data_IF_709989534593
#
_entry.id   IF_709989534593
#
_cell.length_a   1.000
_cell.length_b   1.000
_cell.length_c   1.000
_cell.angle_alpha   90.00
_cell.angle_beta   90.00
_cell.angle_gamma   90.00
#
_symmetry.space_group_name_H-M   'P 1'
#
loop_
_entity.id
_entity.type
_entity.pdbx_description
1 polymer ?
#
# COMPACT_ATOMS: atom_id res chain seq x y z
N UNK A 1 -1.15 20.25 -0.10
CA UNK A 1 -0.60 20.98 1.10
C UNK A 1 -1.01 20.07 2.14
N UNK A 2 -0.77 19.54 2.91
CA UNK A 2 -1.86 19.65 3.78
C UNK A 2 -2.48 20.19 5.03
N UNK A 3 -3.36 20.20 5.39
CA UNK A 3 -3.81 20.76 6.05
C UNK A 3 -3.09 21.99 7.48
N UNK A 4 -2.60 20.44 8.24
CA UNK A 4 -1.84 21.35 9.37
C UNK A 4 -0.37 21.57 8.89
N UNK A 5 -0.41 21.76 7.51
CA UNK A 5 1.24 22.37 7.22
C UNK A 5 0.54 24.28 6.45
N UNK A 6 -0.37 24.40 6.57
CA UNK A 6 -0.83 26.00 6.18
C UNK A 6 -0.40 26.52 7.08
N UNK A 7 0.63 27.45 6.43
CA UNK A 7 0.89 28.73 7.66
C UNK A 7 0.68 30.39 7.70
N UNK A 8 0.36 30.31 6.27
CA UNK A 8 -1.13 31.74 5.96
C UNK A 8 -1.86 31.68 6.36
N UNK A 9 -2.52 32.96 7.53
CA UNK A 9 -3.69 32.56 8.15
C UNK A 9 -4.63 32.92 7.03
N UNK A 10 -4.57 33.91 6.07
CA UNK A 10 -5.54 34.41 5.19
C UNK A 10 -5.67 32.82 4.52
N UNK A 11 -5.30 31.94 4.05
CA UNK A 11 -5.32 31.01 3.60
C UNK A 11 -6.20 30.46 4.15
N UNK A 12 -5.79 29.54 5.43
CA UNK A 12 -6.78 29.13 6.56
C UNK A 12 -8.13 29.37 6.88
N UNK A 13 -8.02 30.74 6.68
CA UNK A 13 -9.47 31.19 7.11
C UNK A 13 -10.19 31.24 5.98
N UNK A 14 -9.87 31.12 4.14
CA UNK A 14 -10.60 31.18 3.30
C UNK A 14 -10.91 29.67 3.54
N UNK A 15 -10.30 28.97 3.59
CA UNK A 15 -10.58 27.11 3.45
C UNK A 15 -11.06 27.05 4.38
N UNK A 16 -11.57 27.64 5.82
CA UNK A 16 -12.57 27.24 6.59
C UNK A 16 -13.64 27.59 6.40
N UNK A 17 -13.92 28.95 5.88
CA UNK A 17 -14.63 29.53 5.40
C UNK A 17 -15.76 28.91 4.17
N UNK A 18 -14.98 28.53 3.36
CA UNK A 18 -15.45 27.69 2.13
C UNK A 18 -16.42 26.39 2.40
N UNK A 19 -15.14 25.85 3.34
CA UNK A 19 -15.88 24.62 3.95
C UNK A 19 -17.32 24.77 4.66
N UNK A 20 -17.21 25.73 5.52
CA UNK A 20 -18.58 25.80 6.56
C UNK A 20 -19.67 26.12 5.51
N UNK A 21 -19.51 26.96 4.80
CA UNK A 21 -20.26 27.73 4.03
C UNK A 21 -20.87 26.47 3.24
N UNK A 22 -19.86 25.46 2.69
CA UNK A 22 -20.15 24.42 1.57
C UNK A 22 -21.39 23.46 2.48
N UNK A 23 -20.62 23.22 4.13
CA UNK A 23 -21.05 22.47 4.84
C UNK A 23 -22.59 22.75 5.49
N UNK A 24 -23.15 24.25 5.25
CA UNK A 24 -24.02 25.07 6.16
C UNK A 24 -24.79 25.46 5.32
N UNK A 25 -24.49 25.79 4.55
CA UNK A 25 -25.30 26.58 3.24
C UNK A 25 -25.67 27.94 3.73
N UNK A 26 -26.39 28.32 3.96
CA UNK A 26 -26.87 30.00 3.89
C UNK A 26 -26.87 30.54 5.38
N UNK A 27 -27.14 29.30 6.19
CA UNK A 27 -26.78 29.75 7.67
C UNK A 27 -25.58 29.87 8.48
N UNK A 28 -24.72 30.03 7.70
CA UNK A 28 -23.54 30.53 8.27
C UNK A 28 -22.99 31.85 7.55
N UNK A 29 -22.58 32.81 8.45
CA UNK A 29 -22.79 34.31 8.25
C UNK A 29 -21.15 34.29 9.14
N UNK A 30 -20.75 34.95 7.16
CA UNK A 30 -19.49 35.22 7.66
C UNK A 30 -18.97 36.93 8.19
N UNK A 31 -18.98 37.27 9.24
CA UNK A 31 -19.20 38.55 9.06
C UNK A 31 -18.54 39.73 8.55
N UNK A 32 -18.88 41.05 8.40
CA UNK A 32 -18.40 42.12 7.33
C UNK A 32 -17.17 42.77 8.39
N UNK A 33 -16.20 42.51 8.06
CA UNK A 33 -14.88 43.04 8.52
C UNK A 33 -14.57 44.49 8.58
N UNK A 34 -15.56 45.10 8.06
CA UNK A 34 -15.31 46.90 7.35
C UNK A 34 -15.55 47.50 9.34
N UNK A 35 -15.97 47.30 10.02
CA UNK A 35 -16.03 47.96 11.11
C UNK A 35 -14.82 47.44 12.38
N UNK A 36 -13.88 46.60 12.37
CA UNK A 36 -13.46 45.97 13.09
C UNK A 36 -14.19 44.53 13.60
N UNK A 37 -12.91 43.82 13.69
CA UNK A 37 -13.04 42.26 14.13
C UNK A 37 -13.93 42.45 15.66
N UNK A 38 -15.40 41.80 15.63
CA UNK A 38 -15.63 41.62 17.02
C UNK A 38 -15.15 40.54 17.50
N UNK A 39 -14.37 39.66 16.75
CA UNK A 39 -13.46 38.59 17.44
C UNK A 39 -14.44 36.93 16.35
N UNK A 40 -15.61 37.49 15.85
CA UNK A 40 -16.17 36.37 15.40
C UNK A 40 -15.96 35.99 13.70
N UNK A 41 -15.31 34.88 13.10
CA UNK A 41 -14.68 34.15 12.50
C UNK A 41 -15.93 33.76 11.29
N UNK A 42 -16.73 33.80 12.02
CA UNK A 42 -17.90 32.73 11.63
C UNK A 42 -19.30 31.87 12.58
N UNK A 43 -20.24 32.31 12.27
CA UNK A 43 -21.75 32.37 13.05
C UNK A 43 -22.65 31.55 12.31
N UNK A 44 -23.44 30.32 12.63
CA UNK A 44 -24.11 29.37 12.65
C UNK A 44 -25.29 29.91 13.42
N UNK A 45 -26.40 30.68 12.81
CA UNK A 45 -27.22 31.38 13.96
C UNK A 45 -28.23 30.22 13.73
N UNK A 46 -28.78 29.08 13.38
CA UNK A 46 -29.64 28.04 13.45
C UNK A 46 -29.31 26.99 14.75
N UNK A 47 -27.51 27.22 14.32
CA UNK A 47 -26.99 26.14 15.69
C UNK A 47 -26.89 26.59 17.23
N UNK A 48 -26.75 27.88 16.82
CA UNK A 48 -26.41 28.84 17.92
C UNK A 48 -24.42 28.61 18.28
N UNK A 49 -23.72 28.41 16.99
CA UNK A 49 -22.06 28.01 16.94
C UNK A 49 -21.61 29.49 16.96
N UNK A 50 -20.75 29.75 17.55
CA UNK A 50 -19.60 30.41 17.01
C UNK A 50 -17.89 29.73 16.60
N UNK A 51 -17.52 30.36 15.24
CA UNK A 51 -16.26 29.66 14.88
C UNK A 51 -15.52 30.79 15.32
N UNK A 52 -14.15 30.76 16.04
CA UNK A 52 -12.98 31.28 16.04
C UNK A 52 -11.93 30.69 15.09
N UNK A 53 -11.29 31.08 14.58
CA UNK A 53 -10.55 30.35 13.44
C UNK A 53 -8.87 30.88 13.37
N UNK A 54 -8.11 30.27 13.78
CA UNK A 54 -6.71 30.50 14.09
C UNK A 54 -5.69 29.58 13.12
N UNK A 55 -4.79 30.33 12.82
CA UNK A 55 -3.44 29.61 12.09
C UNK A 55 -2.25 30.39 12.86
N UNK A 56 -1.69 29.89 13.60
CA UNK A 56 -0.25 30.91 13.86
C UNK A 56 0.71 30.40 12.44
N UNK A 57 1.54 31.28 12.57
CA UNK A 57 2.74 31.37 11.60
C UNK A 57 3.66 30.44 12.30
N UNK A 58 3.94 30.38 13.57
CA UNK A 58 4.45 29.04 14.26
C UNK A 58 3.66 28.32 14.79
N UNK A 59 3.74 26.81 15.07
CA UNK A 59 3.20 26.19 16.25
C UNK A 59 3.56 26.23 17.81
N UNK A 60 3.20 27.67 18.41
CA UNK A 60 3.44 27.82 19.56
C UNK A 60 2.67 27.85 20.54
N UNK A 61 2.74 26.71 21.75
CA UNK A 61 1.40 26.19 22.74
C UNK A 61 1.17 27.82 23.32
N UNK A 62 1.86 28.69 23.61
CA UNK A 62 1.53 29.51 24.43
C UNK A 62 0.61 30.59 23.61
N UNK A 63 1.09 30.76 22.28
CA UNK A 63 0.40 31.34 21.42
C UNK A 63 -0.78 31.14 21.61
N UNK A 64 -1.57 29.99 21.01
CA UNK A 64 -2.50 29.06 20.89
C UNK A 64 -3.49 29.13 22.41
N UNK A 65 -2.90 29.32 23.15
CA UNK A 65 -3.39 29.56 24.44
C UNK A 65 -4.05 30.55 24.87
N UNK A 66 -3.52 31.75 24.47
CA UNK A 66 -3.41 33.07 25.09
C UNK A 66 -5.00 33.31 24.21
N UNK A 67 -4.41 33.20 22.58
CA UNK A 67 -5.53 33.32 21.87
C UNK A 67 -6.75 33.06 21.66
N UNK A 68 -7.14 31.65 21.86
CA UNK A 68 -8.27 30.47 22.36
C UNK A 68 -8.88 31.40 23.88
N UNK A 69 -8.27 31.92 24.36
CA UNK A 69 -9.22 32.35 25.89
C UNK A 69 -9.66 33.26 25.81
N UNK A 70 -8.74 34.74 24.61
CA UNK A 70 -9.25 35.92 24.00
C UNK A 70 -10.48 35.74 23.40
N UNK A 71 -10.03 34.55 22.37
CA UNK A 71 -12.05 34.72 21.12
C UNK A 71 -13.06 34.14 22.09
N UNK A 72 -12.56 33.26 23.20
CA UNK A 72 -13.50 32.60 24.02
C UNK A 72 -14.62 33.93 24.85
N UNK A 73 -13.49 34.75 25.41
CA UNK A 73 -13.76 35.76 25.97
C UNK A 73 -14.79 36.65 25.35
N UNK A 74 -14.21 36.68 23.88
CA UNK A 74 -15.34 38.02 22.83
C UNK A 74 -16.42 37.11 22.27
N UNK A 75 -16.48 35.55 22.84
CA UNK A 75 -17.87 34.53 22.27
C UNK A 75 -18.78 34.69 23.62
N UNK A 76 -18.40 34.79 24.80
CA UNK A 76 -19.08 35.21 26.31
C UNK A 76 -19.47 36.71 26.03
N UNK A 77 -18.82 37.61 25.62
CA UNK A 77 -19.70 38.96 25.64
C UNK A 77 -20.41 39.27 24.53
N UNK A 78 -20.15 38.43 23.39
CA UNK A 78 -21.16 38.60 22.02
C UNK A 78 -22.52 37.61 22.49
N UNK A 79 -22.53 36.72 23.37
CA UNK A 79 -23.26 35.85 23.87
C UNK A 79 -24.52 36.39 24.61
N UNK A 80 -23.92 37.79 25.12
CA UNK A 80 -24.62 38.45 26.03
C UNK A 80 -25.63 39.79 25.21
N UNK A 81 -25.00 39.71 24.07
CA UNK A 81 -25.20 41.11 23.28
C UNK A 81 -27.14 41.03 22.74
N UNK A 82 -27.96 41.42 22.45
CA UNK A 82 -28.69 41.34 21.97
C UNK A 82 -28.62 41.08 20.52
N UNK A 83 -29.48 39.95 19.46
CA UNK A 83 -29.08 39.49 18.05
C UNK A 83 -27.95 38.21 17.77
N UNK A 84 -27.53 38.00 19.02
CA UNK A 84 -26.37 36.66 18.90
C UNK A 84 -27.64 35.44 20.32
N UNK A 85 -27.75 34.70 19.69
CA UNK A 85 -27.75 33.21 20.42
C UNK A 85 -26.89 31.76 20.20
N UNK A 86 -25.95 32.53 21.23
CA UNK A 86 -24.70 31.88 21.18
C UNK A 86 -24.87 30.53 22.22
N UNK A 87 -24.69 29.09 21.90
CA UNK A 87 -24.44 28.27 22.99
C UNK A 87 -23.35 27.53 22.43
N UNK A 88 -22.90 27.43 21.87
CA UNK A 88 -21.58 26.71 21.61
C UNK A 88 -20.86 28.07 20.64
N UNK A 89 -19.47 27.77 21.44
CA UNK A 89 -17.92 28.20 20.34
C UNK A 89 -16.90 27.34 20.11
N UNK A 90 -16.24 27.46 19.03
CA UNK A 90 -15.61 26.21 18.35
C UNK A 90 -14.42 26.89 17.91
N UNK A 91 -13.15 26.18 18.51
CA UNK A 91 -11.71 26.86 18.08
C UNK A 91 -11.35 25.87 16.96
N UNK A 92 -10.75 26.46 15.28
CA UNK A 92 -10.39 25.67 14.04
C UNK A 92 -8.77 26.19 14.12
N UNK A 93 -8.22 25.08 14.35
CA UNK A 93 -7.17 25.17 14.07
C UNK A 93 -5.83 23.93 12.99
N UNK A 94 -5.45 24.66 12.34
CA UNK A 94 -4.46 23.62 11.05
C UNK A 94 -4.07 22.34 11.87
N UNK A 95 -3.49 22.13 13.26
CA UNK A 95 -3.19 21.28 14.15
C UNK A 95 -4.15 20.87 15.37
N UNK A 96 -3.88 19.86 16.18
CA UNK A 96 -5.25 19.51 17.09
C UNK A 96 -4.08 20.15 18.43
N UNK A 97 -5.35 21.03 19.08
CA UNK A 97 -4.73 21.46 20.66
C UNK A 97 -4.47 20.06 21.22
N UNK A 98 -3.50 20.37 22.54
CA UNK A 98 -3.21 18.89 23.26
C UNK A 98 -4.35 19.17 24.52
N UNK A 99 -4.69 17.81 24.77
CA UNK A 99 -5.94 17.86 25.63
C UNK A 99 -5.97 18.63 26.74
N UNK A 100 -5.01 18.64 27.70
CA UNK A 100 -4.91 19.79 28.75
C UNK A 100 -5.69 21.08 28.25
N UNK A 101 -4.80 22.07 27.29
CA UNK A 101 -5.79 22.64 26.97
C UNK A 101 -7.30 23.01 26.25
N UNK A 102 -7.26 21.60 25.85
CA UNK A 102 -8.80 21.69 25.10
C UNK A 102 -9.85 21.34 26.63
N UNK A 103 -9.17 20.84 27.71
CA UNK A 103 -10.50 20.72 28.79
C UNK A 103 -9.85 21.76 29.59
N UNK A 104 -9.08 23.03 29.70
CA UNK A 104 -9.21 24.10 30.24
C UNK A 104 -10.25 24.30 29.35
N UNK A 105 -10.10 24.81 28.51
CA UNK A 105 -10.96 25.51 27.65
C UNK A 105 -12.79 25.06 27.81
N UNK A 106 -12.56 23.79 27.64
CA UNK A 106 -14.18 23.39 27.99
C UNK A 106 -14.47 23.93 29.32
N UNK A 107 -13.66 23.79 30.48
CA UNK A 107 -14.30 24.22 31.80
C UNK A 107 -14.20 25.64 31.61
N UNK A 108 -13.45 26.48 31.23
CA UNK A 108 -13.51 28.29 30.92
C UNK A 108 -15.24 28.55 30.53
N UNK A 109 -15.22 28.15 29.16
CA UNK A 109 -16.74 27.97 28.59
C UNK A 109 -17.98 27.72 29.81
N UNK A 110 -17.69 26.11 29.99
CA UNK A 110 -18.61 25.87 31.04
C UNK A 110 -19.41 26.89 32.20
N UNK A 111 -18.26 27.68 32.87
CA UNK A 111 -18.46 28.58 33.59
C UNK A 111 -19.15 29.78 32.93
N UNK A 112 -19.39 29.83 31.27
CA UNK A 112 -20.08 30.63 31.03
C UNK A 112 -21.47 30.74 30.41
N UNK A 113 -22.12 29.38 30.44
CA UNK A 113 -22.96 28.68 30.31
C UNK A 113 -22.77 28.04 28.43
N UNK A 114 -21.45 27.91 28.35
CA UNK A 114 -21.10 27.68 26.42
C UNK A 114 -20.73 26.33 26.75
N UNK A 115 -20.79 25.53 25.43
CA UNK A 115 -19.97 24.46 25.15
C UNK A 115 -18.80 24.49 24.64
N UNK A 116 -17.45 24.06 24.34
CA UNK A 116 -16.66 24.28 23.91
C UNK A 116 -16.58 22.87 22.67
N UNK A 117 -15.96 23.54 21.21
CA UNK A 117 -15.33 22.14 20.67
C UNK A 117 -14.38 22.70 19.53
N UNK A 118 -13.63 21.71 19.17
CA UNK A 118 -12.48 22.43 18.84
C UNK A 118 -12.35 20.96 17.15
N UNK A 119 -12.21 22.16 16.14
CA UNK A 119 -11.58 21.21 14.59
C UNK A 119 -10.10 21.60 14.26
N UNK A 120 -9.94 20.51 13.72
CA UNK A 120 -8.60 20.71 12.97
C UNK A 120 -8.38 19.68 12.07
N UNK A 121 -6.86 19.72 11.37
CA UNK A 121 -6.84 18.99 10.17
C UNK A 121 -7.55 17.99 9.76
N UNK A 122 -8.04 16.60 10.53
CA UNK A 122 -8.23 15.54 10.14
C UNK A 122 -10.12 16.17 9.76
N UNK A 123 -10.66 16.73 10.58
CA UNK A 123 -12.11 17.24 10.43
C UNK A 123 -12.20 17.73 9.36
N UNK A 124 -11.05 18.85 8.92
CA UNK A 124 -11.36 19.95 7.43
C UNK A 124 -11.31 19.01 6.67
N UNK A 125 -9.91 17.63 6.35
CA UNK A 125 -9.99 16.92 5.58
C UNK A 125 -11.24 16.00 5.26
N UNK A 126 -11.68 16.02 6.28
CA UNK A 126 -13.24 15.00 6.17
C UNK A 126 -14.22 15.72 5.45
N UNK A 127 -14.26 16.96 5.71
CA UNK A 127 -15.26 18.33 5.01
C UNK A 127 -14.57 18.56 3.68
N UNK A 128 -13.47 18.41 3.59
CA UNK A 128 -13.08 18.62 2.01
C UNK A 128 -13.26 17.44 1.65
N UNK A 129 -13.28 16.44 1.83
CA UNK A 129 -13.83 15.02 0.87
C UNK A 129 -15.14 15.15 0.84
N UNK A 130 -15.80 15.59 1.62
CA UNK A 130 -17.49 15.90 1.87
C UNK A 130 -17.68 16.90 0.20
N UNK A 131 -17.09 17.68 0.21
CA UNK A 131 -17.29 19.20 -0.86
C UNK A 131 -15.87 19.15 -1.36
N UNK A 132 -16.02 18.22 -2.58
CA UNK A 132 -14.84 18.13 -3.78
C UNK A 132 -14.37 19.89 -4.39
N UNK A 133 -15.98 20.43 -4.69
CA UNK A 133 -15.40 21.60 -5.09
C UNK A 133 -15.00 22.80 -4.67
N UNK A 134 -14.62 22.46 -3.29
CA UNK A 134 -14.06 23.38 -2.65
C UNK A 134 -12.23 23.58 -2.65
N UNK A 135 -11.71 22.47 -3.89
CA UNK A 135 -10.85 22.30 -3.99
C UNK A 135 -10.18 23.01 -5.03
N UNK A 136 -11.52 23.23 -6.02
CA UNK A 136 -11.36 24.03 -7.27
C UNK A 136 -10.84 25.48 -7.34
N UNK A 137 -11.56 26.09 -5.86
CA UNK A 137 -12.09 27.31 -5.72
C UNK A 137 -10.34 27.80 -4.86
N UNK A 138 -9.38 26.92 -4.21
CA UNK A 138 -8.48 27.13 -3.58
C UNK A 138 -6.95 26.36 -4.30
N UNK A 139 -6.62 26.97 -5.68
CA UNK A 139 -5.80 26.25 -6.24
C UNK A 139 -4.12 26.15 -5.53
N UNK A 140 -3.88 26.96 -4.22
CA UNK A 140 -2.70 26.42 -3.20
C UNK A 140 -2.91 25.36 -2.87
N UNK A 141 -3.99 24.96 -2.91
CA UNK A 141 -3.73 23.47 -1.97
C UNK A 141 -3.64 22.37 -2.62
N UNK A 142 -3.91 22.33 -4.57
CA UNK A 142 -3.66 21.13 -5.36
C UNK A 142 -2.19 21.24 -5.50
N UNK A 143 -1.12 21.97 -5.27
CA UNK A 143 0.19 21.47 -5.91
C UNK A 143 0.79 20.73 -5.37
N UNK A 144 0.72 19.90 -3.85
CA UNK A 144 1.72 19.14 -3.84
C UNK A 144 1.15 17.78 -4.66
N UNK A 145 -0.20 17.39 -4.48
CA UNK A 145 -1.34 16.27 -5.05
C UNK A 145 -0.77 16.29 -6.50
N UNK A 146 -0.84 17.51 -7.74
CA UNK A 146 -0.23 17.48 -8.92
C UNK A 146 1.57 17.85 -8.65
N UNK A 147 1.82 17.91 -8.07
CA UNK A 147 3.35 17.82 -8.38
C UNK A 147 3.55 16.37 -7.95
N UNK A 148 3.38 15.54 -7.42
CA UNK A 148 3.07 14.21 -6.81
C UNK A 148 2.91 13.43 -8.45
N UNK A 149 1.65 14.22 -8.92
CA UNK A 149 1.30 13.07 -10.23
C UNK A 149 2.43 13.22 -10.88
N UNK A 150 2.66 14.72 -11.15
CA UNK A 150 3.87 15.15 -12.46
C UNK A 150 5.28 14.46 -12.59
N UNK A 151 5.24 14.21 -10.71
CA UNK A 151 7.01 13.34 -10.78
C UNK A 151 6.86 11.94 -11.13
N UNK A 152 5.50 11.73 -10.52
CA UNK A 152 5.28 10.08 -11.06
C UNK A 152 5.09 9.89 -12.81
N UNK A 153 4.22 10.64 -13.25
CA UNK A 153 4.20 11.09 -14.98
C UNK A 153 5.43 11.20 -15.19
N UNK A 154 6.70 11.93 -14.89
CA UNK A 154 7.89 12.36 -15.19
C UNK A 154 8.76 11.17 -14.41
N UNK A 155 8.58 10.10 -14.22
CA UNK A 155 9.09 9.28 -13.53
C UNK A 155 10.25 8.37 -14.46
N UNK A 156 11.25 7.74 -14.13
CA UNK A 156 11.79 7.22 -15.26
C UNK A 156 11.20 5.94 -14.79
N UNK A 157 10.96 5.00 -15.85
CA UNK A 157 10.66 3.67 -15.73
C UNK A 157 11.85 3.11 -14.94
N UNK A 158 13.18 2.86 -15.17
CA UNK A 158 14.35 2.32 -14.61
C UNK A 158 14.67 3.35 -13.35
N UNK A 159 15.28 2.27 -12.27
CA UNK A 159 15.44 0.64 -12.26
C UNK A 159 13.63 0.18 -12.36
N UNK A 160 13.57 -1.06 -13.14
CA UNK A 160 12.46 -1.27 -13.24
C UNK A 160 12.85 -3.10 -12.20
N UNK A 161 12.35 -4.00 -11.29
CA UNK A 161 12.10 -4.60 -10.75
C UNK A 161 11.17 -5.46 -11.30
N UNK A 162 11.09 -6.78 -11.35
CA UNK A 162 9.90 -7.81 -11.25
C UNK A 162 9.91 -8.75 -9.98
N UNK A 163 8.72 -8.32 -9.16
CA UNK A 163 8.42 -9.50 -8.24
C UNK A 163 7.64 -10.23 -8.39
N UNK A 164 7.81 -11.81 -8.21
CA UNK A 164 7.02 -12.57 -8.63
C UNK A 164 7.03 -13.73 -7.55
N UNK A 165 5.73 -14.48 -7.43
CA UNK A 165 6.17 -15.46 -6.72
C UNK A 165 5.25 -17.08 -7.99
N UNK A 166 6.49 -18.16 -7.54
CA UNK A 166 5.77 -19.19 -8.19
C UNK A 166 5.31 -20.25 -7.53
N UNK A 167 4.40 -21.20 -8.14
CA UNK A 167 3.91 -22.57 -7.32
C UNK A 167 4.79 -23.10 -8.03
N UNK A 168 4.80 -24.50 -7.41
CA UNK A 168 5.57 -25.95 -8.00
C UNK A 168 4.23 -26.53 -7.39
N UNK A 169 3.84 -27.58 -8.34
CA UNK A 169 3.77 -28.79 -7.39
C UNK A 169 4.95 -29.94 -7.56
N UNK A 170 4.83 -30.55 -6.21
CA UNK A 170 5.73 -31.39 -5.16
C UNK A 170 5.33 -32.52 -4.96
N UNK A 171 5.66 -33.42 -5.16
CA UNK A 171 5.62 -34.95 -5.05
C UNK A 171 5.43 -35.15 -3.20
N UNK A 172 4.84 -35.66 -2.63
CA UNK A 172 4.47 -36.34 -0.86
C UNK A 172 6.23 -36.71 -0.46
N UNK A 173 6.82 -37.70 -1.59
CA UNK A 173 8.08 -37.81 -0.96
C UNK A 173 8.74 -37.32 -1.50
N UNK A 174 9.14 -36.16 -2.40
CA UNK A 174 9.87 -35.03 -2.55
C UNK A 174 10.25 -34.23 -2.16
N UNK A 175 8.67 -33.58 -1.04
CA UNK A 175 8.52 -32.78 -0.53
C UNK A 175 9.15 -32.33 0.85
N UNK A 176 9.61 -33.59 1.56
CA UNK A 176 10.81 -34.23 2.84
C UNK A 176 12.14 -33.36 1.90
N UNK A 177 12.44 -33.77 0.58
CA UNK A 177 13.63 -33.94 0.47
C UNK A 177 14.11 -32.12 0.17
N UNK A 178 12.99 -31.67 -0.35
CA UNK A 178 12.88 -29.87 -0.76
C UNK A 178 13.14 -29.18 0.35
N UNK A 179 12.16 -29.23 1.54
CA UNK A 179 11.81 -28.51 2.69
C UNK A 179 12.36 -28.90 3.88
N UNK A 180 12.30 -30.39 4.18
CA UNK A 180 12.55 -30.54 5.51
C UNK A 180 13.94 -30.55 6.15
N UNK A 181 14.79 -29.98 5.13
CA UNK A 181 16.55 -30.05 6.11
C UNK A 181 16.37 -28.37 5.84
N UNK A 182 15.57 -27.64 6.46
CA UNK A 182 16.40 -26.60 6.11
C UNK A 182 15.83 -25.76 7.42
N UNK A 183 16.52 -25.36 7.90
CA UNK A 183 16.77 -24.34 9.99
C UNK A 183 15.47 -23.39 9.79
N UNK A 184 14.13 -23.84 10.42
CA UNK A 184 13.27 -23.47 10.21
C UNK A 184 12.14 -23.74 9.32
N UNK A 185 12.27 -25.07 8.89
CA UNK A 185 11.39 -25.94 8.46
C UNK A 185 10.12 -26.49 9.67
N UNK A 186 9.08 -26.28 9.89
CA UNK A 186 8.20 -26.69 10.40
C UNK A 186 6.69 -27.41 9.95
N UNK A 187 6.72 -28.65 10.10
CA UNK A 187 5.36 -29.49 9.53
C UNK A 187 4.36 -29.23 10.33
N UNK A 188 3.38 -28.63 9.93
CA UNK A 188 2.33 -28.97 10.75
C UNK A 188 1.06 -30.33 10.15
N UNK A 189 0.51 -31.05 11.06
CA UNK A 189 0.22 -31.87 10.19
C UNK A 189 -1.50 -32.54 10.96
N UNK A 190 -2.15 -33.43 10.91
CA UNK A 190 -3.16 -33.75 11.51
C UNK A 190 -2.65 -34.59 12.75
N UNK A 191 -1.83 -35.54 12.47
CA UNK A 191 -1.12 -36.18 13.81
C UNK A 191 0.29 -35.97 14.48
N UNK A 192 0.45 -34.31 13.85
CA UNK A 192 1.27 -34.04 14.64
C UNK A 192 0.80 -32.59 15.68
N UNK A 193 1.26 -32.61 17.30
CA UNK A 193 1.30 -31.52 17.95
C UNK A 193 0.78 -29.96 17.38
N UNK A 194 -0.54 -29.55 17.65
CA UNK A 194 -0.63 -28.10 17.25
C UNK A 194 0.70 -27.09 18.44
N UNK A 195 1.27 -26.65 17.42
CA UNK A 195 1.82 -25.48 18.23
C UNK A 195 1.88 -24.72 19.43
N UNK A 196 2.50 -24.94 20.56
CA UNK A 196 2.01 -23.89 21.40
C UNK A 196 2.06 -22.20 21.16
N UNK A 197 0.82 -21.26 22.11
CA UNK A 197 1.13 -20.41 21.55
C UNK A 197 1.87 -19.62 22.00
N UNK A 198 2.43 -18.38 20.96
CA UNK A 198 1.36 -17.69 20.34
C UNK A 198 1.42 -18.28 18.37
N UNK A 199 2.16 -19.21 18.23
CA UNK A 199 2.20 -19.48 17.16
C UNK A 199 1.03 -20.83 16.85
N UNK A 200 0.11 -20.88 17.82
CA UNK A 200 -0.87 -21.96 17.59
C UNK A 200 -1.94 -21.90 18.83
N UNK A 201 -3.26 -22.81 18.80
CA UNK A 201 -4.39 -22.01 19.36
C UNK A 201 -4.17 -21.76 21.05
N UNK A 202 -5.18 -20.99 21.75
CA UNK A 202 -4.58 -20.36 23.01
C UNK A 202 -4.93 -21.96 23.88
N UNK A 203 -4.82 -22.03 25.29
CA UNK A 203 -5.31 -23.37 25.95
C UNK A 203 -6.31 -23.89 25.95
N UNK A 204 -7.08 -24.73 25.59
CA UNK A 204 -8.50 -25.04 25.46
C UNK A 204 -8.83 -24.68 24.79
N UNK A 205 -8.63 -23.83 23.67
CA UNK A 205 -9.14 -23.62 21.99
C UNK A 205 -8.62 -24.53 21.29
N UNK A 206 -9.87 -25.46 20.59
CA UNK A 206 -9.73 -26.56 19.48
C UNK A 206 -9.86 -25.57 18.46
N UNK A 207 -10.93 -24.41 17.78
CA UNK A 207 -10.70 -23.48 16.56
C UNK A 207 -11.00 -22.27 16.55
N UNK A 208 -9.58 -21.69 16.10
CA UNK A 208 -9.32 -19.99 15.83
C UNK A 208 -8.80 -20.00 14.78
N UNK A 209 -9.18 -18.77 14.34
CA UNK A 209 -7.95 -18.23 13.49
C UNK A 209 -7.05 -17.50 14.04
N UNK A 210 -5.45 -17.58 13.87
CA UNK A 210 -4.41 -17.07 14.56
C UNK A 210 -3.89 -16.02 13.03
N UNK A 211 -3.97 -14.38 13.96
CA UNK A 211 -3.32 -13.79 12.79
C UNK A 211 -2.27 -13.60 13.20
N UNK A 212 -0.98 -14.21 12.15
CA UNK A 212 0.43 -13.84 11.90
C UNK A 212 1.02 -12.98 10.91
N UNK A 213 2.15 -12.17 11.68
CA UNK A 213 2.85 -11.56 11.25
C UNK A 213 3.26 -11.95 9.12
N UNK A 214 2.52 -11.52 8.21
CA UNK A 214 2.62 -12.38 7.25
C UNK A 214 1.54 -13.59 6.88
N UNK A 215 0.61 -13.39 7.56
CA UNK A 215 -0.70 -15.00 7.20
C UNK A 215 -1.68 -14.83 8.38
N UNK A 216 -2.27 -16.15 8.02
CA UNK A 216 -3.33 -16.74 9.08
C UNK A 216 -3.13 -17.96 8.94
N UNK A 217 -3.57 -18.45 10.08
CA UNK A 217 -3.84 -19.74 10.03
C UNK A 217 -5.28 -20.45 11.13
N UNK A 218 -5.83 -21.21 10.09
CA UNK A 218 -7.35 -21.57 10.58
C UNK A 218 -7.11 -23.38 11.85
N UNK A 219 -7.08 -22.85 12.42
CA UNK A 219 -7.78 -24.16 13.56
C UNK A 219 -9.11 -24.54 13.44
N UNK A 220 -9.37 -25.80 13.54
CA UNK A 220 -10.57 -26.73 13.72
C UNK A 220 -10.46 -27.98 13.70
N UNK A 221 -11.46 -28.13 15.48
CA UNK A 221 -11.03 -29.35 15.71
C UNK A 221 -9.42 -30.08 15.79
N UNK A 222 -8.28 -29.55 16.18
CA UNK A 222 -7.94 -30.01 16.22
C UNK A 222 -6.68 -30.10 15.03
N UNK A 223 -7.04 -29.62 14.05
CA UNK A 223 -6.25 -29.48 12.55
C UNK A 223 -6.41 -27.98 12.52
N UNK A 224 -5.48 -28.08 11.22
CA UNK A 224 -4.91 -26.89 10.36
C UNK A 224 -5.92 -26.99 9.51
N UNK A 225 -6.46 -26.20 8.83
CA UNK A 225 -7.20 -26.10 7.71
C UNK A 225 -7.51 -25.27 6.89
N UNK A 226 -7.09 -24.19 7.23
CA UNK A 226 -6.49 -23.52 6.08
C UNK A 226 -5.29 -21.97 6.37
N UNK A 227 -4.42 -21.66 5.18
CA UNK A 227 -3.62 -20.81 5.46
C UNK A 227 -3.17 -19.93 4.45
N UNK A 228 -3.66 -18.44 5.16
CA UNK A 228 -3.57 -17.53 3.87
C UNK A 228 -2.39 -16.48 4.47
N UNK A 229 -1.81 -16.46 3.28
CA UNK A 229 -0.81 -15.29 3.26
C UNK A 229 -1.37 -13.95 3.03
N UNK A 230 -0.93 -13.02 4.56
CA UNK A 230 -1.38 -11.75 4.61
C UNK A 230 -0.01 -10.99 4.35
N UNK A 231 0.13 -10.41 2.95
CA UNK A 231 1.43 -9.57 2.68
C UNK A 231 2.51 -10.68 2.27
N UNK A 232 3.10 -9.90 1.35
CA UNK A 232 4.51 -9.99 0.89
C UNK A 232 4.72 -8.58 0.49
N UNK A 233 5.30 -7.75 1.44
CA UNK A 233 6.09 -6.70 1.28
C UNK A 233 4.89 -4.91 1.44
N UNK A 234 3.48 -5.58 2.09
CA UNK A 234 2.81 -4.14 2.56
C UNK A 234 1.30 -4.66 1.64
N UNK A 235 0.50 -3.72 2.11
CA UNK A 235 -1.06 -3.74 2.05
C UNK A 235 -1.27 -4.05 0.47
N UNK A 236 -0.88 -4.20 -0.23
CA UNK A 236 -1.51 -4.26 -1.72
C UNK A 236 -0.84 -5.92 -2.45
N UNK A 237 0.09 -6.78 -1.80
CA UNK A 237 0.81 -7.73 -2.38
C UNK A 237 -0.30 -8.97 -2.19
N UNK A 238 -0.06 -9.88 -2.41
CA UNK A 238 -1.00 -11.16 -3.17
C UNK A 238 -1.24 -11.91 -1.43
N UNK A 239 -2.65 -12.48 -1.75
CA UNK A 239 -3.23 -12.88 -0.41
C UNK A 239 -3.54 -14.60 -1.66
N UNK A 240 -2.81 -15.41 -0.71
CA UNK A 240 -3.04 -17.16 -0.89
C UNK A 240 -4.14 -17.25 -0.43
N UNK A 241 -5.37 -17.49 -0.93
CA UNK A 241 -6.51 -17.78 -0.50
C UNK A 241 -7.08 -19.43 -0.44
N UNK A 242 -5.81 -20.34 -0.91
CA UNK A 242 -6.69 -21.83 -1.17
C UNK A 242 -6.26 -22.55 0.31
N UNK A 243 -7.61 -22.85 0.74
CA UNK A 243 -8.01 -24.00 1.98
C UNK A 243 -6.52 -25.33 1.72
N UNK A 244 -6.05 -25.48 2.81
CA UNK A 244 -4.73 -26.45 3.56
C UNK A 244 -5.14 -26.90 4.01
N UNK A 245 -4.87 -28.34 3.45
CA UNK A 245 -5.67 -29.60 4.44
C UNK A 245 -4.28 -30.09 5.74
N UNK A 246 -3.12 -29.76 5.00
CA UNK A 246 -2.43 -31.18 5.29
C UNK A 246 -0.93 -30.00 5.71
N UNK A 247 -0.33 -30.03 5.16
CA UNK A 247 1.16 -29.30 5.59
C UNK A 247 1.07 -27.59 5.17
N UNK A 248 1.76 -26.92 6.24
CA UNK A 248 1.82 -25.83 6.20
C UNK A 248 3.37 -25.39 6.41
N UNK A 249 3.74 -24.66 5.51
CA UNK A 249 5.80 -24.95 6.01
C UNK A 249 6.18 -22.98 5.42
N UNK A 250 7.19 -22.88 6.50
CA UNK A 250 7.48 -21.52 6.16
C UNK A 250 8.80 -21.89 6.78
N UNK A 251 9.57 -21.38 5.29
CA UNK A 251 11.44 -21.46 5.69
C UNK A 251 11.13 -19.83 5.99
N UNK A 252 12.33 -19.92 6.57
CA UNK A 252 13.21 -17.92 6.86
C UNK A 252 14.48 -17.97 6.38
N UNK A 253 14.49 -16.66 5.92
CA UNK A 253 15.32 -16.16 5.15
C UNK A 253 16.77 -16.66 5.30
N UNK A 254 16.87 -16.90 6.65
CA UNK A 254 18.21 -17.21 7.23
C UNK A 254 18.87 -19.07 6.59
N UNK A 255 17.37 -19.56 7.12
CA UNK A 255 17.57 -20.90 6.45
C UNK A 255 17.86 -21.66 5.24
N UNK A 256 16.97 -20.40 4.23
CA UNK A 256 17.79 -20.34 2.74
C UNK A 256 19.33 -20.60 2.36
N UNK A 257 20.14 -20.00 3.09
CA UNK A 257 21.41 -19.71 2.49
C UNK A 257 22.05 -20.89 2.49
N UNK A 258 21.57 -21.84 3.54
CA UNK A 258 22.81 -23.08 3.52
C UNK A 258 22.26 -24.22 2.81
N UNK A 259 21.44 -23.96 1.74
CA UNK A 259 20.13 -25.25 1.37
C UNK A 259 20.23 -25.07 -0.38
N UNK A 260 20.97 -24.31 -1.08
CA UNK A 260 20.72 -23.16 -1.93
C UNK A 260 21.61 -23.79 -3.43
N UNK A 261 22.46 -24.68 -3.09
CA UNK A 261 23.73 -25.45 -3.66
C UNK A 261 22.63 -26.58 -4.39
N UNK A 262 21.79 -26.60 -5.47
CA UNK A 262 20.98 -27.37 -6.25
C UNK A 262 19.70 -27.67 -6.53
N UNK A 263 18.78 -27.21 -5.80
CA UNK A 263 17.75 -27.29 -5.52
C UNK A 263 17.14 -26.31 -6.43
N UNK A 264 16.49 -26.52 -7.21
CA UNK A 264 15.45 -26.40 -8.45
C UNK A 264 14.60 -25.14 -8.31
N UNK A 265 13.70 -25.50 -6.94
CA UNK A 265 12.82 -24.65 -6.74
C UNK A 265 13.09 -23.28 -5.93
N UNK A 266 14.88 -22.87 -5.66
CA UNK A 266 15.28 -22.22 -4.97
C UNK A 266 16.03 -21.44 -6.20
N UNK A 267 15.98 -21.85 -7.16
CA UNK A 267 17.03 -21.26 -8.15
C UNK A 267 15.93 -19.85 -8.72
N UNK A 268 16.59 -18.67 -8.44
CA UNK A 268 16.02 -17.87 -9.45
C UNK A 268 16.18 -17.61 -11.00
N UNK A 269 14.93 -17.42 -11.46
CA UNK A 269 15.14 -17.80 -13.21
C UNK A 269 15.53 -16.85 -13.66
N UNK A 270 16.66 -16.48 -14.84
CA UNK A 270 16.27 -15.47 -16.30
C UNK A 270 15.08 -15.26 -16.11
N UNK A 271 14.90 -13.90 -16.14
CA UNK A 271 13.75 -12.57 -16.51
C UNK A 271 13.75 -12.04 -16.93
N UNK A 272 13.07 -11.89 -18.30
CA UNK A 272 13.14 -10.98 -19.78
C UNK A 272 11.71 -10.47 -19.78
N UNK A 273 11.37 -8.99 -19.63
CA UNK A 273 10.75 -8.33 -19.40
C UNK A 273 10.61 -7.23 -20.82
N UNK A 274 9.66 -7.45 -21.98
CA UNK A 274 9.56 -6.92 -22.91
C UNK A 274 8.37 -5.96 -22.84
N UNK A 275 8.01 -4.72 -23.25
CA UNK A 275 7.39 -3.92 -22.97
C UNK A 275 7.14 -3.60 -24.49
N UNK A 276 5.77 -3.04 -25.10
CA UNK A 276 5.58 -2.21 -26.63
C UNK A 276 4.42 -1.71 -26.44
N UNK A 277 4.46 -0.27 -26.09
CA UNK A 277 3.54 0.93 -26.37
C UNK A 277 3.07 0.65 -27.78
N UNK A 278 1.72 0.93 -27.83
CA UNK A 278 1.39 1.05 -29.36
C UNK A 278 0.56 2.65 -28.96
N UNK A 279 1.38 3.83 -29.31
CA UNK A 279 1.06 5.05 -29.98
C UNK A 279 -0.34 5.08 -30.05
N UNK A 280 -1.13 6.04 -30.61
CA UNK A 280 -2.16 6.20 -31.71
C UNK A 280 -1.56 6.59 -32.92
N UNK A 281 -0.18 7.56 -32.62
CA UNK A 281 0.34 7.42 -34.00
C UNK A 281 1.80 8.01 -34.74
N UNK A 282 2.40 7.15 -33.87
CA UNK A 282 4.26 7.01 -34.33
C UNK A 282 4.52 5.05 -34.05
N UNK A 283 6.02 4.96 -34.72
CA UNK A 283 6.40 4.00 -34.90
C UNK A 283 6.07 3.21 -33.18
N UNK A 284 5.62 1.66 -33.02
CA UNK A 284 6.04 0.87 -31.27
C UNK A 284 7.19 1.52 -30.90
N UNK A 285 6.88 1.89 -29.70
CA UNK A 285 7.81 1.93 -29.11
C UNK A 285 8.30 0.42 -27.97
N UNK A 286 9.12 0.47 -27.66
CA UNK A 286 10.17 -0.92 -27.34
C UNK A 286 10.63 -0.72 -26.36
N UNK A 287 10.57 -1.65 -25.42
CA UNK A 287 12.42 -1.60 -24.51
C UNK A 287 12.24 -2.93 -23.79
N UNK A 288 13.14 -3.43 -23.46
CA UNK A 288 13.80 -4.91 -22.98
C UNK A 288 14.39 -4.93 -21.50
N UNK A 289 13.55 -5.37 -20.59
CA UNK A 289 14.19 -5.41 -19.48
C UNK A 289 15.08 -6.96 -19.21
N UNK A 290 16.37 -7.31 -18.80
CA UNK A 290 17.05 -8.18 -18.36
C UNK A 290 17.80 -8.53 -16.57
N UNK A 291 16.94 -9.35 -16.12
CA UNK A 291 17.55 -9.94 -15.04
C UNK A 291 18.26 -11.35 -15.25
N UNK A 292 19.90 -11.37 -15.32
CA UNK A 292 20.23 -12.80 -15.36
C UNK A 292 20.04 -13.46 -14.12
N UNK A 293 20.12 -15.02 -14.46
CA UNK A 293 19.52 -15.82 -13.38
C UNK A 293 20.66 -15.83 -12.22
N UNK A 294 20.53 -15.45 -10.97
CA UNK A 294 21.29 -14.85 -9.86
C UNK A 294 21.16 -16.16 -8.73
N UNK A 295 22.32 -15.91 -8.30
CA UNK A 295 21.83 -17.07 -6.54
C UNK A 295 21.05 -16.34 -5.84
N UNK A 296 20.63 -17.66 -4.99
CA UNK A 296 19.44 -17.52 -4.23
C UNK A 296 19.18 -15.92 -3.67
N UNK A 297 19.98 -15.08 -3.63
CA UNK A 297 19.97 -13.94 -2.51
C UNK A 297 19.07 -13.13 -2.93
N UNK A 298 18.19 -13.27 -3.93
CA UNK A 298 16.96 -13.00 -4.62
C UNK A 298 15.31 -13.27 -4.23
N UNK A 299 15.96 -14.86 -3.42
CA UNK A 299 14.59 -15.83 -2.88
C UNK A 299 14.14 -14.59 -1.87
N UNK A 300 13.56 -14.05 -1.67
CA UNK A 300 12.43 -13.72 -0.30
C UNK A 300 12.16 -14.33 0.51
N UNK A 301 11.24 -15.61 0.03
CA UNK A 301 10.73 -16.36 0.84
C UNK A 301 9.83 -17.75 0.26
N UNK A 302 10.27 -18.43 1.07
CA UNK A 302 10.01 -20.09 0.84
C UNK A 302 9.12 -20.91 1.15
N UNK A 303 7.41 -20.97 0.68
CA UNK A 303 6.68 -21.71 1.80
C UNK A 303 6.02 -22.84 0.79
N UNK A 304 5.70 -24.17 1.72
CA UNK A 304 4.73 -25.13 1.16
C UNK A 304 3.04 -25.61 1.68
N UNK A 305 2.53 -25.64 1.14
CA UNK A 305 1.01 -25.32 1.10
C UNK A 305 0.58 -27.07 0.49
N UNK A 306 0.64 -27.65 1.65
CA UNK A 306 0.49 -29.03 1.45
C UNK A 306 1.21 -29.64 0.19
N UNK A 307 1.15 -30.26 -0.97
CA UNK A 307 1.60 -30.52 -2.18
C UNK A 307 2.63 -29.31 -3.31
N UNK A 308 1.98 -28.31 -2.50
CA UNK A 308 2.34 -27.13 -3.70
C UNK A 308 3.54 -25.98 -3.11
N UNK A 309 4.51 -25.85 -3.58
CA UNK A 309 5.45 -24.71 -3.25
C UNK A 309 5.43 -23.98 -3.45
N UNK A 310 5.63 -22.63 -3.02
CA UNK A 310 5.64 -21.12 -3.23
C UNK A 310 6.92 -20.59 -3.39
N UNK A 311 7.44 -19.64 -4.12
CA UNK A 311 8.50 -19.68 -3.82
C UNK A 311 8.82 -17.53 -4.28
N UNK A 312 8.79 -17.04 -3.47
CA UNK A 312 8.60 -15.59 -3.82
C UNK A 312 10.27 -15.03 -4.21
N UNK A 313 10.13 -14.39 -5.35
CA UNK A 313 11.54 -13.76 -6.10
C UNK A 313 10.88 -11.98 -5.82
N UNK A 314 12.10 -11.41 -5.79
CA UNK A 314 12.29 -9.94 -6.12
C UNK A 314 13.58 -9.73 -7.05
N UNK A 315 13.83 -9.43 -8.20
CA UNK A 315 14.91 -9.25 -9.48
C UNK A 315 15.31 -8.00 -8.71
N UNK A 316 16.78 -8.31 -8.94
CA UNK A 316 17.83 -7.19 -8.93
C UNK A 316 16.99 -6.17 -10.04
N UNK A 317 17.28 -4.55 -9.90
CA UNK A 317 17.50 -3.99 -10.86
C UNK A 317 17.64 -4.47 -11.85
N UNK A 318 16.32 -4.45 -12.95
CA UNK A 318 16.90 -5.14 -14.55
C UNK A 318 17.47 -4.21 -15.25
N UNK A 319 18.70 -4.78 -16.09
CA UNK A 319 18.96 -3.85 -17.11
C UNK A 319 18.25 -3.96 -18.50
N UNK A 320 17.74 -2.36 -18.96
CA UNK A 320 17.40 -2.28 -19.68
C UNK A 320 17.94 -2.07 -21.52
N UNK A 321 17.10 -2.54 -22.33
CA UNK A 321 17.93 -2.63 -23.69
C UNK A 321 16.88 -2.10 -24.79
N UNK A 322 17.34 -0.67 -25.90
CA UNK A 322 18.35 -0.28 -25.50
C UNK A 322 18.51 0.55 -24.26
N UNK A 323 20.08 0.93 -23.63
CA UNK A 323 20.57 0.91 -22.68
C UNK A 323 19.82 2.55 -22.09
N UNK A 324 19.39 3.17 -22.91
CA UNK A 324 18.83 4.69 -22.60
C UNK A 324 16.96 4.46 -22.76
N UNK A 325 16.84 3.88 -21.05
CA UNK A 325 15.80 3.69 -20.71
C UNK A 325 14.51 5.06 -20.74
N UNK A 326 15.59 6.15 -20.84
CA UNK A 326 15.24 7.73 -20.00
C UNK A 326 14.07 7.89 -21.29
N UNK A 327 13.38 7.07 -22.58
CA UNK A 327 12.32 7.79 -23.03
C UNK A 327 10.85 7.10 -22.36
N UNK A 328 11.21 5.88 -21.75
CA UNK A 328 10.33 5.24 -21.17
C UNK A 328 9.91 5.92 -19.65
N UNK A 329 8.57 6.76 -19.26
CA UNK A 329 8.52 6.49 -17.72
C UNK A 329 7.19 5.67 -17.90
N UNK A 330 6.36 5.65 -16.41
CA UNK A 330 5.39 5.07 -15.11
C UNK A 330 3.71 5.06 -16.56
N UNK A 331 4.14 6.10 -17.51
CA UNK A 331 2.77 6.39 -18.01
C UNK A 331 2.42 5.76 -19.03
N UNK A 332 4.01 5.39 -19.80
CA UNK A 332 4.04 4.36 -21.05
C UNK A 332 3.77 3.53 -20.66
N UNK A 333 3.89 2.49 -19.67
CA UNK A 333 2.88 1.30 -19.57
C UNK A 333 1.24 1.41 -19.78
N UNK A 334 0.69 2.18 -19.68
CA UNK A 334 -0.95 2.54 -19.86
C UNK A 334 -0.98 2.03 -20.80
N UNK A 335 -1.67 1.08 -21.48
CA UNK A 335 -2.04 0.21 -22.31
C UNK A 335 -0.74 -0.68 -22.99
N UNK A 336 0.27 -0.75 -22.28
CA UNK A 336 1.37 -1.15 -23.08
C UNK A 336 1.28 -2.86 -22.56
N UNK A 337 1.39 -3.87 -24.16
CA UNK A 337 1.79 -4.64 -24.10
C UNK A 337 3.22 -5.28 -23.40
N UNK A 338 2.78 -6.08 -22.46
CA UNK A 338 3.51 -6.72 -21.80
C UNK A 338 3.90 -8.69 -22.39
N UNK A 339 5.22 -8.77 -22.68
CA UNK A 339 5.78 -9.99 -22.70
C UNK A 339 6.70 -10.50 -21.52
N UNK A 340 6.07 -11.28 -20.57
CA UNK A 340 7.25 -11.97 -19.54
C UNK A 340 7.97 -12.87 -20.17
N UNK A 341 9.24 -13.46 -20.20
CA UNK A 341 10.07 -14.65 -20.13
C UNK A 341 10.53 -15.20 -18.64
N UNK A 342 10.17 -16.17 -18.45
CA UNK A 342 10.93 -16.90 -16.73
C UNK A 342 11.54 -17.81 -17.52
N UNK A 343 12.54 -18.08 -17.41
CA UNK A 343 13.62 -19.36 -17.63
C UNK A 343 14.06 -19.91 -16.59
N UNK A 344 14.27 -21.13 -16.42
CA UNK A 344 14.61 -21.88 -15.37
C UNK A 344 15.76 -22.66 -15.45
N UNK A 345 16.77 -22.90 -15.11
CA UNK A 345 17.62 -24.09 -15.56
C UNK A 345 18.09 -25.16 -14.34
N UNK A 346 17.84 -26.67 -15.14
CA UNK A 346 18.29 -27.58 -14.05
C UNK A 346 18.78 -28.55 -14.76
N UNK A 347 19.61 -29.85 -14.22
CA UNK A 347 19.93 -31.00 -14.63
C UNK A 347 19.56 -32.17 -13.99
N UNK A 348 18.87 -32.65 -14.68
CA UNK A 348 17.99 -33.61 -14.97
C UNK A 348 19.21 -35.14 -13.80
N UNK A 349 19.88 -35.14 -13.76
CA UNK A 349 20.86 -35.99 -13.57
C UNK A 349 21.42 -35.48 -12.13
N UNK A 350 20.90 -34.08 -11.30
CA UNK A 350 21.18 -33.57 -10.38
C UNK A 350 19.95 -33.63 -9.69
N UNK A 351 19.08 -32.89 -10.25
CA UNK A 351 17.67 -32.42 -9.66
C UNK A 351 16.74 -32.97 -10.47
N UNK A 352 15.65 -33.61 -10.30
CA UNK A 352 14.52 -33.84 -11.66
C UNK A 352 13.01 -32.82 -10.84
N UNK A 353 12.69 -32.33 -11.53
CA UNK A 353 11.31 -31.93 -11.63
C UNK A 353 10.69 -32.02 -12.63
N UNK A 354 9.39 -33.21 -12.36
CA UNK A 354 8.70 -33.67 -13.62
C UNK A 354 7.86 -32.50 -13.94
N UNK A 355 7.62 -32.67 -15.81
CA UNK A 355 6.91 -31.22 -16.17
C UNK A 355 5.52 -30.77 -16.11
N UNK A 356 4.84 -31.36 -15.03
CA UNK A 356 3.72 -31.20 -13.79
C UNK A 356 3.96 -30.64 -13.15
N UNK A 357 5.48 -30.46 -12.57
CA UNK A 357 5.65 -30.15 -11.58
C UNK A 357 6.59 -28.52 -11.56
N UNK A 358 6.62 -28.39 -12.83
CA UNK A 358 7.29 -27.34 -13.57
C UNK A 358 6.68 -26.12 -12.64
N UNK A 359 7.31 -24.62 -12.64
CA UNK A 359 6.59 -23.81 -11.90
C UNK A 359 5.56 -22.83 -12.71
N UNK A 360 4.81 -22.44 -12.16
CA UNK A 360 4.05 -21.62 -12.76
C UNK A 360 3.78 -20.22 -11.98
N UNK A 361 3.86 -19.23 -12.92
CA UNK A 361 3.34 -18.20 -11.56
C UNK A 361 2.28 -17.82 -11.26
N UNK A 362 2.12 -17.67 -9.96
CA UNK A 362 1.17 -17.30 -9.12
C UNK A 362 0.84 -15.95 -8.62
N UNK A 363 1.60 -15.19 -8.67
CA UNK A 363 1.62 -13.75 -8.33
C UNK A 363 2.60 -13.26 -9.76
N UNK A 364 2.41 -11.67 -9.99
CA UNK A 364 3.23 -10.79 -10.11
C UNK A 364 2.97 -9.46 -10.27
N UNK A 365 4.69 -8.76 -10.00
CA UNK A 365 3.98 -6.93 -10.09
C UNK A 365 5.36 -6.58 -10.73
N UNK A 366 5.41 -5.32 -11.03
CA UNK A 366 6.68 -4.51 -11.68
C UNK A 366 6.42 -3.62 -10.25
N UNK A 367 7.78 -2.86 -10.22
CA UNK A 367 8.25 -2.40 -8.92
C UNK A 367 9.00 -1.48 -10.08
N UNK A 368 8.52 -0.17 -10.16
CA UNK A 368 9.28 0.60 -10.70
C UNK A 368 9.40 2.01 -10.17
N UNK A 369 11.04 2.37 -10.39
CA UNK A 369 11.69 3.33 -10.20
C UNK A 369 11.34 3.45 -8.18
N UNK A 370 11.23 2.11 -7.73
CA UNK A 370 11.16 1.58 -6.25
C UNK A 370 10.36 2.28 -5.50
N UNK A 371 9.76 2.92 -6.78
CA UNK A 371 8.37 3.43 -5.59
C UNK A 371 7.02 2.92 -5.87
N UNK A 372 6.59 2.84 -6.96
CA UNK A 372 5.42 2.04 -7.94
C UNK A 372 5.34 0.77 -8.05
N UNK A 373 4.26 0.11 -7.28
CA UNK A 373 4.25 -1.23 -7.75
C UNK A 373 2.62 -1.28 -8.64
N UNK A 374 3.10 -2.09 -9.92
CA UNK A 374 1.54 -2.21 -10.54
C UNK A 374 1.79 -3.77 -10.71
N UNK A 375 0.58 -4.24 -10.26
CA UNK A 375 -0.26 -5.53 -10.20
C UNK A 375 -0.52 -5.86 -11.41
N UNK A 376 0.07 -7.23 -11.96
CA UNK A 376 -0.70 -7.64 -13.11
C UNK A 376 -1.94 -8.95 -12.37
N UNK A 377 -2.71 -8.53 -13.46
CA UNK A 377 -4.31 -9.00 -13.40
C UNK A 377 -3.78 -10.47 -13.28
N UNK A 378 -4.79 -11.73 -12.67
CA UNK A 378 -4.78 -12.81 -12.64
C UNK A 378 -5.46 -13.40 -14.14
N UNK A 379 -6.24 -12.85 -14.49
CA UNK A 379 -6.58 -12.95 -15.68
C UNK A 379 -5.59 -13.63 -16.70
N UNK A 380 -4.29 -12.71 -16.52
CA UNK A 380 -3.58 -12.57 -17.46
C UNK A 380 -2.37 -13.83 -17.21
N UNK A 381 -2.22 -13.63 -15.58
CA UNK A 381 -1.63 -14.84 -14.84
C UNK A 381 -2.36 -16.24 -15.57
N UNK A 382 -3.33 -16.40 -15.49
CA UNK A 382 -4.09 -17.68 -15.76
C UNK A 382 -4.17 -17.99 -17.18
N UNK A 383 -3.63 -17.20 -18.17
CA UNK A 383 -3.05 -17.62 -19.48
C UNK A 383 -1.55 -17.91 -19.73
N UNK A 384 -0.91 -17.95 -18.71
CA UNK A 384 0.77 -17.91 -18.83
C UNK A 384 0.78 -19.66 -19.72
N UNK A 385 1.62 -19.39 -20.80
CA UNK A 385 2.20 -20.63 -21.34
C UNK A 385 3.58 -21.13 -20.74
N UNK A 386 3.83 -22.59 -20.82
CA UNK A 386 4.82 -23.29 -20.18
C UNK A 386 5.43 -24.44 -21.47
N UNK A 387 6.96 -24.39 -21.16
CA UNK A 387 7.11 -25.08 -22.34
C UNK A 387 8.88 -25.23 -22.08
N UNK A 388 9.50 -25.86 -22.90
CA UNK A 388 11.09 -25.63 -23.32
C UNK A 388 11.53 -24.98 -23.73
N UNK A 389 12.11 -24.05 -23.16
CA UNK A 389 13.68 -22.86 -24.13
C UNK A 389 13.96 -23.37 -25.45
N UNK A 390 13.56 -22.83 -26.11
CA UNK A 390 13.83 -23.21 -27.43
C UNK A 390 15.43 -22.49 -27.47
N UNK A 391 15.84 -21.80 -27.53
CA UNK A 391 17.01 -21.01 -27.24
C UNK A 391 18.33 -21.42 -26.38
N UNK A 392 18.15 -22.66 -25.44
CA UNK A 392 19.14 -23.55 -24.86
C UNK A 392 18.96 -24.62 -25.42
N UNK A 393 20.27 -24.74 -25.86
CA UNK A 393 20.48 -25.88 -26.58
C UNK A 393 21.58 -26.99 -25.54
N UNK A 394 21.02 -27.87 -24.86
CA UNK A 394 21.68 -28.27 -23.88
C UNK A 394 22.27 -29.86 -24.09
N UNK A 395 23.07 -29.98 -23.65
CA UNK A 395 23.90 -31.29 -24.11
C UNK A 395 23.67 -31.74 -22.65
N UNK A 396 23.88 -33.69 -22.60
CA UNK A 396 23.44 -34.28 -21.46
C UNK A 396 22.56 -34.11 -20.08
N UNK A 397 21.40 -33.93 -20.89
CA UNK A 397 20.02 -34.54 -19.90
C UNK A 397 19.96 -33.18 -18.80
N UNK A 398 19.94 -31.66 -19.58
CA UNK A 398 19.62 -30.75 -19.30
C UNK A 398 18.31 -29.98 -19.52
N UNK A 399 17.23 -29.41 -18.56
CA UNK A 399 15.91 -29.17 -18.90
C UNK A 399 16.08 -27.50 -18.76
N UNK A 400 15.52 -26.56 -19.31
CA UNK A 400 15.16 -25.40 -19.15
C UNK A 400 13.81 -24.59 -19.53
N UNK A 401 12.64 -24.80 -17.96
CA UNK A 401 11.76 -24.85 -18.35
C UNK A 401 11.32 -23.14 -18.67
N UNK A 402 10.79 -22.82 -19.27
CA UNK A 402 10.07 -21.73 -19.71
C UNK A 402 8.82 -20.94 -18.94
N UNK A 403 8.27 -20.12 -18.48
CA UNK A 403 7.09 -19.83 -18.55
C UNK A 403 6.82 -18.77 -19.35
N UNK A 404 6.08 -18.02 -19.85
CA UNK A 404 5.76 -17.08 -20.81
C UNK A 404 4.10 -16.48 -20.78
N UNK A 405 4.00 -15.17 -20.37
CA UNK A 405 2.91 -14.65 -19.62
C UNK A 405 2.97 -12.94 -20.54
N UNK A 406 1.95 -13.18 -21.64
CA UNK A 406 1.31 -11.94 -22.90
C UNK A 406 0.49 -11.06 -22.36
N UNK A 407 0.21 -10.03 -21.81
CA UNK A 407 -1.10 -8.93 -21.42
C UNK A 407 -1.12 -7.85 -21.82
N UNK A 408 -1.88 -7.15 -21.80
CA UNK A 408 -2.17 -5.83 -22.28
C UNK A 408 -2.59 -5.17 -20.94
N UNK A 409 -1.57 -4.34 -20.19
CA UNK A 409 -1.93 -3.90 -18.93
C UNK A 409 -3.47 -2.52 -19.37
N UNK A 410 -4.70 -2.62 -18.43
CA UNK A 410 -6.00 -2.24 -18.99
C UNK A 410 -5.45 -0.51 -18.79
N UNK A 411 -6.28 0.17 -19.83
CA UNK A 411 -6.02 1.75 -19.49
C UNK A 411 -6.86 2.18 -18.40
N UNK A 412 -7.95 1.77 -18.29
CA UNK A 412 -9.09 1.90 -16.73
C UNK A 412 -8.71 1.74 -15.45
N UNK A 413 -7.68 0.64 -16.00
CA UNK A 413 -7.69 0.01 -14.29
C UNK A 413 -5.65 0.70 -13.76
N UNK A 414 -5.30 1.27 -15.24
CA UNK A 414 -3.84 1.71 -14.62
C UNK A 414 -3.85 2.74 -13.04
N UNK A 415 -4.41 3.20 -12.75
CA UNK A 415 -4.81 4.27 -12.08
C UNK A 415 -5.19 3.59 -10.96
N UNK A 416 -5.53 2.48 -10.72
CA UNK A 416 -6.03 2.10 -9.37
C UNK A 416 -5.22 0.40 -9.62
N UNK A 417 -4.57 0.39 -10.25
CA UNK A 417 -3.21 -0.75 -10.59
C UNK A 417 -1.76 -0.29 -9.93
N UNK A 418 -1.83 1.04 -9.89
CA UNK A 418 -0.72 1.77 -9.29
C UNK A 418 -0.76 1.90 -8.18
N UNK A 419 0.23 1.89 -6.78
CA UNK A 419 -0.06 1.96 -5.70
C UNK A 419 1.58 2.26 -5.46
N UNK A 420 1.70 2.76 -4.13
CA UNK A 420 2.53 3.69 -3.67
C UNK A 420 3.40 2.51 -2.72
N UNK A 421 4.65 1.86 -3.38
CA UNK A 421 5.20 0.86 -2.14
C UNK A 421 6.28 1.73 -1.40
N UNK A 422 6.31 1.33 0.33
CA UNK A 422 7.49 1.83 0.70
C UNK A 422 7.81 0.32 0.98
N UNK A 423 9.14 0.51 -0.03
CA UNK A 423 10.03 -1.24 0.10
C UNK A 423 10.62 -0.76 1.05
N UNK A 424 10.63 -1.95 2.25
CA UNK A 424 11.04 -1.91 3.74
C UNK A 424 12.68 -2.25 3.29
N UNK A 425 13.39 -1.39 4.11
CA UNK A 425 14.89 -1.25 3.66
C UNK A 425 15.61 -2.59 4.50
#
# INVERSE_FOLDING_TARGET
MKIADIREPSAFQRLVHRLMVAERGADFHIPDDSGGDRGNDGYDADRGILYAIYCPEKPDTAAYRNKALTDLQKAVHLARQPGYLITRWVFVTPTPLREPLQAELRAVAATHGLAAGFLADAHLEDLLRKHPHVRDELPALEYPEVARQLDAIRAPLAPVRVFFTLESQVSDDDLPGVVSRHPGYRRYGPDLPLPDPPEGPPPGVSSCRLFQPGGFLDFSDGKLSGAGLLHLMGAGFPHIHRPATHTVVRVPKRGLKGATSGEPLCMQPDVRLELSARGQSGPAKSIAFHSPMADTDGIVRLCAIDNIVFSDFLTASMSSTPADSSSWSLYDLRAAHVHLTLTSFYIEGVAFLPEASWPRIHSMYLVVADQYVVSVPDAAINQQARGRSATVKIAGGAVAPTVELDFTIPQADFDQQVSTATLGA
#
